data_IF_851208412416
#
_entry.id   IF_851208412416
#
_cell.length_a   1.000
_cell.length_b   1.000
_cell.length_c   1.000
_cell.angle_alpha   90.00
_cell.angle_beta   90.00
_cell.angle_gamma   90.00
#
_symmetry.space_group_name_H-M   'P 1'
#
loop_
_entity.id
_entity.type
_entity.pdbx_description
1 polymer ?
#
# COMPACT_ATOMS: atom_id res chain seq x y z
N UNK A 1 4.42 0.72 -15.21
CA UNK A 1 4.75 -0.21 -14.14
C UNK A 1 4.52 -1.89 -14.80
N UNK A 2 5.48 -2.45 -14.83
CA UNK A 2 4.57 -4.24 -14.46
C UNK A 2 4.08 -4.61 -13.17
N UNK A 3 3.47 -5.76 -13.77
CA UNK A 3 2.69 -6.44 -12.78
C UNK A 3 3.49 -6.74 -11.40
N UNK A 4 4.63 -6.86 -11.57
CA UNK A 4 5.16 -7.56 -10.45
C UNK A 4 5.62 -6.12 -9.76
N UNK A 5 5.92 -5.39 -9.89
CA UNK A 5 6.53 -4.03 -9.27
C UNK A 5 5.23 -3.49 -8.40
N UNK A 6 4.09 -3.47 -9.35
CA UNK A 6 3.02 -3.16 -8.55
C UNK A 6 2.47 -3.78 -7.24
N UNK A 7 2.77 -5.49 -7.24
CA UNK A 7 3.09 -6.42 -6.21
C UNK A 7 3.97 -5.84 -4.97
N UNK A 8 5.26 -5.66 -5.13
CA UNK A 8 6.10 -5.09 -4.30
C UNK A 8 5.62 -3.74 -3.72
N UNK A 9 5.19 -2.74 -4.51
CA UNK A 9 4.30 -1.92 -3.70
C UNK A 9 3.39 -2.62 -3.01
N UNK A 10 2.47 -2.78 -3.42
CA UNK A 10 1.28 -3.15 -2.44
C UNK A 10 1.77 -4.23 -1.00
N UNK A 11 3.16 -4.77 -0.83
CA UNK A 11 3.32 -5.81 -0.05
C UNK A 11 3.71 -4.75 1.33
N UNK A 12 4.51 -3.48 0.29
CA UNK A 12 5.37 -2.22 1.20
C UNK A 12 3.95 -1.42 1.98
N UNK A 13 3.44 -1.31 1.28
CA UNK A 13 2.12 0.09 1.39
C UNK A 13 1.28 -1.18 2.80
N UNK A 14 1.23 -2.55 2.79
CA UNK A 14 0.96 -3.20 3.88
C UNK A 14 1.35 -2.81 5.44
N UNK A 15 2.72 -3.02 5.13
CA UNK A 15 3.63 -2.21 5.56
C UNK A 15 3.88 -0.91 7.08
N UNK A 16 3.60 0.04 5.78
CA UNK A 16 3.46 1.46 6.29
C UNK A 16 1.89 1.67 6.34
N UNK A 17 0.78 1.71 6.02
CA UNK A 17 -0.51 1.52 6.13
C UNK A 17 -0.96 1.32 7.54
N UNK A 18 -1.53 2.92 8.46
CA UNK A 18 -1.83 2.27 9.75
C UNK A 18 -3.14 3.56 10.09
N UNK A 19 -3.89 3.01 10.57
CA UNK A 19 -5.64 3.51 10.89
C UNK A 19 -4.99 5.05 11.50
N UNK A 20 -5.20 6.05 10.83
CA UNK A 20 -5.33 7.50 10.82
C UNK A 20 -4.11 8.12 10.09
N UNK A 21 -3.27 7.55 9.40
CA UNK A 21 -1.90 7.93 8.48
C UNK A 21 -2.59 8.50 7.53
N UNK A 22 -2.45 10.17 6.97
CA UNK A 22 -2.95 10.40 6.03
C UNK A 22 -2.46 9.73 4.21
N UNK A 23 -3.39 9.84 3.80
CA UNK A 23 -2.49 9.45 1.95
C UNK A 23 -1.51 10.10 1.01
N UNK A 24 -1.11 11.16 2.01
CA UNK A 24 0.12 12.14 1.36
C UNK A 24 1.14 11.67 1.58
N UNK A 25 1.18 11.17 3.47
CA UNK A 25 2.22 10.25 4.11
C UNK A 25 2.46 8.94 3.35
N UNK A 26 1.51 8.17 3.03
CA UNK A 26 1.60 6.86 2.73
C UNK A 26 1.94 7.16 0.96
N UNK A 27 1.78 8.03 0.35
CA UNK A 27 2.54 7.98 -0.83
C UNK A 27 3.73 8.27 -0.92
N UNK A 28 4.14 9.28 0.62
CA UNK A 28 5.02 10.11 0.22
C UNK A 28 6.30 8.57 0.95
N UNK A 29 6.37 7.86 1.77
CA UNK A 29 6.74 6.94 2.35
C UNK A 29 7.10 5.69 1.33
N UNK A 30 5.81 5.07 0.21
CA UNK A 30 5.93 4.77 -0.83
C UNK A 30 7.35 5.00 -1.55
N UNK A 31 7.21 5.88 -1.61
CA UNK A 31 7.76 6.57 -3.16
C UNK A 31 9.78 7.12 -2.61
N UNK A 32 10.03 6.73 -1.10
CA UNK A 32 11.26 6.87 -0.08
C UNK A 32 11.55 5.69 -0.77
N UNK A 33 10.66 4.45 -0.83
CA UNK A 33 11.16 3.15 -1.43
C UNK A 33 11.37 2.72 -3.17
N UNK A 34 10.55 3.08 -3.50
CA UNK A 34 9.93 3.04 -4.95
C UNK A 34 10.09 4.32 -5.54
N UNK A 35 11.34 4.68 -6.14
CA UNK A 35 11.32 6.21 -6.20
C UNK A 35 10.47 6.53 -7.49
N UNK A 36 10.56 5.39 -8.50
CA UNK A 36 10.16 5.73 -9.66
C UNK A 36 8.17 5.55 -9.71
N UNK A 37 7.98 4.71 -8.48
CA UNK A 37 6.87 4.98 -8.32
C UNK A 37 4.95 6.36 -8.38
N UNK A 38 4.44 6.23 -9.57
CA UNK A 38 3.41 7.26 -9.70
C UNK A 38 2.33 7.22 -8.93
N UNK A 39 2.50 8.66 -8.76
CA UNK A 39 0.75 8.46 -7.37
C UNK A 39 -0.30 7.35 -8.10
N UNK A 40 -0.41 6.88 -9.40
CA UNK A 40 -1.42 6.27 -9.95
C UNK A 40 -1.02 4.69 -9.30
N UNK A 41 0.33 4.36 -9.63
CA UNK A 41 1.04 3.10 -9.12
C UNK A 41 0.45 2.77 -7.77
N UNK A 42 0.70 3.46 -7.29
CA UNK A 42 0.58 3.58 -5.48
C UNK A 42 -0.73 3.13 -5.63
N UNK A 43 -1.71 3.88 -5.63
CA UNK A 43 -3.34 3.70 -5.67
C UNK A 43 -3.34 2.51 -6.13
N UNK A 44 -3.05 2.21 -7.57
CA UNK A 44 -3.33 0.84 -7.81
C UNK A 44 -3.34 -0.40 -6.72
N UNK A 45 -1.84 -0.26 -6.39
CA UNK A 45 -1.26 -1.03 -5.93
C UNK A 45 -1.46 -1.28 -4.48
N UNK A 46 -2.37 -0.14 -4.00
CA UNK A 46 -3.33 -0.28 -3.13
C UNK A 46 -4.58 -1.22 -3.06
N UNK A 47 -4.61 -1.27 -4.37
CA UNK A 47 -6.01 -2.46 -4.35
C UNK A 47 -5.88 -3.91 -4.23
N UNK A 48 -4.33 -3.51 -5.31
CA UNK A 48 -3.76 -5.14 -5.15
C UNK A 48 -3.43 -5.58 -3.66
N UNK A 49 -3.19 -4.82 -3.03
CA UNK A 49 -2.59 -5.11 -1.36
C UNK A 49 -3.94 -5.48 -0.63
N UNK A 50 -5.37 -5.16 -0.83
CA UNK A 50 -6.62 -5.30 -0.48
C UNK A 50 -6.81 -6.88 -0.90
N UNK A 51 -6.89 -7.34 -2.67
CA UNK A 51 -7.08 -8.00 -3.19
C UNK A 51 -6.22 -9.38 -2.38
N UNK A 52 -4.86 -9.20 -2.24
CA UNK A 52 -3.71 -9.99 -1.74
C UNK A 52 -3.79 -10.55 -0.26
N UNK A 53 -3.92 -9.45 0.60
CA UNK A 53 -3.85 -9.41 1.93
C UNK A 53 -4.85 -8.87 2.96
N UNK A 54 -6.14 -9.22 2.45
CA UNK A 54 -7.48 -8.55 3.06
C UNK A 54 -7.35 -8.97 4.06
N UNK A 55 -7.55 -10.95 4.44
CA UNK A 55 -7.55 -11.59 5.27
C UNK A 55 -6.64 -10.67 6.66
N UNK A 56 -5.31 -10.70 6.34
CA UNK A 56 -4.29 -10.14 7.02
C UNK A 56 -4.98 -8.57 7.54
N UNK A 57 -5.17 -7.83 6.75
CA UNK A 57 -5.48 -6.04 6.84
C UNK A 57 -6.68 -6.21 7.80
N UNK A 58 -7.57 -6.90 7.77
CA UNK A 58 -9.19 -7.41 8.11
C UNK A 58 -8.99 -7.83 9.75
N UNK A 59 -7.73 -8.52 9.93
CA UNK A 59 -7.17 -8.70 11.44
C UNK A 59 -6.80 -7.76 12.49
N UNK A 60 -5.96 -6.73 11.72
CA UNK A 60 -4.97 -5.59 12.26
C UNK A 60 -5.57 -4.59 12.40
N UNK A 61 -7.30 -4.64 11.91
CA UNK A 61 -7.81 -3.36 12.08
C UNK A 61 -8.62 -3.27 13.72
N UNK A 62 -8.55 -2.24 14.66
CA UNK A 62 -9.21 -2.04 15.89
C UNK A 62 -10.57 -2.70 15.49
N UNK A 63 -11.13 -3.55 16.23
CA UNK A 63 -12.35 -3.62 16.50
C UNK A 63 -13.09 -2.98 17.41
N UNK A 64 -14.01 -1.72 16.49
CA UNK A 64 -14.62 -1.20 17.37
C UNK A 64 -16.21 -1.75 17.81
#
# INVERSE_FOLDING_TARGET
MSKDALFDIAATLVTIARPGLAHRKIIRKVRERHPAASKKDVVKAAFYAIGAYGEELARNLPRR
#
